data_IF_807292064617
#
_entry.id   IF_807292064617
#
_cell.length_a   1.000
_cell.length_b   1.000
_cell.length_c   1.000
_cell.angle_alpha   90.00
_cell.angle_beta   90.00
_cell.angle_gamma   90.00
#
_symmetry.space_group_name_H-M   'P 1'
#
loop_
_entity.id
_entity.type
_entity.pdbx_description
1 polymer ?
#
# COMPACT_ATOMS: atom_id res chain seq x y z
N UNK A 1 33.10 11.76 16.68
CA UNK A 1 32.83 13.20 15.65
C UNK A 1 31.59 12.99 14.79
N UNK A 2 30.36 12.12 15.24
CA UNK A 2 29.13 12.31 14.38
C UNK A 2 29.14 13.73 13.22
N UNK A 3 29.63 12.65 11.94
CA UNK A 3 29.34 13.61 10.60
C UNK A 3 27.75 14.33 10.94
N UNK A 4 27.50 15.74 10.72
CA UNK A 4 26.28 16.05 10.35
C UNK A 4 25.37 15.89 9.45
N UNK A 5 25.09 14.95 9.19
CA UNK A 5 23.98 14.62 8.11
C UNK A 5 23.35 15.95 7.54
N UNK A 6 23.61 16.46 6.52
CA UNK A 6 23.07 17.68 5.94
C UNK A 6 21.50 17.03 5.77
N UNK A 7 20.56 18.01 6.78
CA UNK A 7 18.91 17.57 6.10
C UNK A 7 18.27 17.55 4.95
N UNK A 8 18.05 16.42 4.41
CA UNK A 8 17.41 15.73 3.44
C UNK A 8 16.81 17.52 2.63
N UNK A 9 16.57 17.59 1.67
CA UNK A 9 16.24 18.95 0.89
C UNK A 9 15.01 18.57 0.77
N UNK A 10 14.57 17.24 0.12
CA UNK A 10 13.41 16.91 -0.57
C UNK A 10 12.88 16.17 0.98
N UNK A 11 11.32 16.21 0.46
CA UNK A 11 10.15 15.79 1.45
C UNK A 11 9.46 14.62 -0.07
N UNK A 12 10.35 13.29 0.22
CA UNK A 12 9.68 12.43 -0.49
C UNK A 12 8.27 11.48 0.01
N UNK A 13 7.08 11.85 -1.29
CA UNK A 13 5.65 11.13 -1.25
C UNK A 13 5.61 10.27 -2.25
N UNK A 14 5.02 8.95 -1.54
CA UNK A 14 4.44 7.73 -2.40
C UNK A 14 3.36 7.58 -2.31
N UNK A 15 2.62 7.63 -3.47
CA UNK A 15 1.57 7.14 -3.64
C UNK A 15 1.42 6.03 -4.39
N UNK A 16 0.47 5.23 -3.65
CA UNK A 16 0.46 3.31 -4.18
C UNK A 16 -1.29 3.20 -4.13
N UNK A 17 -1.62 2.54 -4.89
CA UNK A 17 -2.63 2.17 -5.37
C UNK A 17 -2.87 0.48 -5.30
N UNK A 18 -4.01 -0.29 -4.60
CA UNK A 18 -3.99 -1.29 -4.29
C UNK A 18 -5.22 -2.10 -5.11
N UNK A 19 -5.48 -3.20 -4.74
CA UNK A 19 -6.45 -3.95 -5.62
C UNK A 19 -6.66 -3.32 -7.20
N UNK A 20 -5.82 -4.03 -7.85
CA UNK A 20 -5.44 -3.71 -9.68
C UNK A 20 -5.83 -5.51 -9.75
N UNK A 21 -6.94 -4.97 -10.67
CA UNK A 21 -7.57 -6.49 -11.16
C UNK A 21 -8.29 -7.54 -9.94
N UNK A 22 -8.75 -6.78 -8.77
CA UNK A 22 -9.39 -7.72 -8.08
C UNK A 22 -10.61 -7.52 -8.59
N UNK A 23 -11.32 -8.57 -9.06
CA UNK A 23 -12.86 -7.69 -9.63
C UNK A 23 -13.83 -7.55 -9.40
N UNK A 24 -14.14 -7.12 -8.01
CA UNK A 24 -15.33 -6.76 -7.22
C UNK A 24 -14.83 -5.24 -6.87
N UNK A 25 -13.52 -5.00 -6.56
CA UNK A 25 -13.11 -3.55 -6.34
C UNK A 25 -12.20 -2.76 -7.95
N UNK A 26 -12.03 -3.44 -9.29
CA UNK A 26 -11.22 -3.05 -9.92
C UNK A 26 -12.56 -2.40 -11.86
N UNK A 27 -12.88 -1.12 -11.83
CA UNK A 27 -12.95 -1.08 -13.68
C UNK A 27 -12.73 -0.48 -13.97
N UNK A 28 -12.05 -1.10 -15.22
CA UNK A 28 -10.76 -0.42 -16.11
C UNK A 28 -11.15 0.88 -16.20
N UNK A 29 -12.47 1.35 -16.16
CA UNK A 29 -12.50 3.01 -16.71
C UNK A 29 -11.71 3.51 -15.50
N UNK A 30 -12.16 3.58 -14.46
CA UNK A 30 -11.62 3.88 -13.02
C UNK A 30 -10.06 3.92 -13.05
N UNK A 31 -9.74 3.07 -13.29
CA UNK A 31 -8.29 2.80 -13.43
C UNK A 31 -7.60 3.63 -14.47
N UNK A 32 -7.79 3.71 -15.75
CA UNK A 32 -7.33 4.63 -16.28
C UNK A 32 -7.34 6.19 -16.08
N UNK A 33 -8.71 6.57 -15.80
CA UNK A 33 -9.03 7.82 -15.18
C UNK A 33 -8.01 8.34 -13.60
N UNK A 34 -7.97 7.21 -13.27
CA UNK A 34 -6.88 7.69 -11.72
C UNK A 34 -4.94 7.80 -12.23
N UNK A 35 -5.07 6.60 -13.52
CA UNK A 35 -3.45 7.03 -13.81
C UNK A 35 -3.83 8.22 -14.81
N UNK A 36 -4.33 8.71 -15.74
CA UNK A 36 -4.80 10.12 -16.23
C UNK A 36 -4.08 11.02 -14.87
N UNK A 37 -5.40 10.87 -13.61
CA UNK A 37 -5.48 12.11 -12.92
C UNK A 37 -3.62 11.85 -11.66
N UNK A 38 -3.39 11.08 -12.09
CA UNK A 38 -1.87 11.19 -11.48
C UNK A 38 -0.95 11.51 -12.31
N UNK A 39 -1.08 11.36 -13.29
CA UNK A 39 -0.35 12.12 -14.65
C UNK A 39 -0.26 13.78 -15.00
N UNK A 40 -1.92 14.02 -14.90
CA UNK A 40 -1.75 15.75 -14.52
C UNK A 40 -1.09 16.32 -13.27
N UNK A 41 -1.50 15.63 -12.58
CA UNK A 41 -0.57 16.35 -11.12
C UNK A 41 0.39 16.10 -10.95
N UNK A 42 1.33 15.25 -11.91
CA UNK A 42 3.08 15.18 -11.55
C UNK A 42 2.82 14.04 -10.83
N UNK A 43 2.27 13.22 -10.36
CA UNK A 43 2.32 12.15 -9.43
C UNK A 43 2.86 10.87 -10.13
N UNK A 44 3.98 9.77 -9.78
CA UNK A 44 3.86 8.68 -10.49
C UNK A 44 3.71 7.94 -9.31
N UNK A 45 2.73 6.79 -9.48
CA UNK A 45 2.57 6.08 -8.57
C UNK A 45 3.32 4.74 -8.73
N UNK A 46 2.68 3.40 -7.34
CA UNK A 46 3.02 2.45 -7.52
C UNK A 46 2.19 1.47 -7.49
N UNK A 47 1.73 1.07 -8.31
CA UNK A 47 0.52 0.15 -8.58
C UNK A 47 0.75 -1.55 -7.82
N UNK A 48 -0.39 -2.20 -7.27
CA UNK A 48 -0.58 -3.80 -6.90
C UNK A 48 -1.13 -4.22 -7.89
N UNK A 49 -0.53 -5.35 -8.29
CA UNK A 49 -1.50 -5.77 -9.07
C UNK A 49 -2.15 -7.49 -8.30
N UNK A 50 -3.51 -7.76 -8.40
CA UNK A 50 -3.92 -9.27 -8.31
C UNK A 50 -3.33 -10.07 -9.50
N UNK A 51 -2.26 -10.97 -9.44
CA UNK A 51 -2.04 -11.87 -10.40
C UNK A 51 -3.45 -12.69 -10.82
N UNK A 52 -4.17 -13.71 -9.96
CA UNK A 52 -5.21 -14.45 -10.22
C UNK A 52 -6.69 -14.27 -9.56
N UNK A 53 -7.73 -13.78 -10.32
CA UNK A 53 -9.00 -13.68 -9.70
C UNK A 53 -8.70 -14.97 -9.23
N UNK A 54 -9.80 -14.46 -7.54
CA UNK A 54 -10.68 -15.04 -6.82
C UNK A 54 -11.71 -16.22 -7.28
N UNK A 55 -12.30 -15.81 -8.11
CA UNK A 55 -13.31 -16.15 -8.19
C UNK A 55 -13.35 -17.45 -9.47
N UNK A 56 -12.92 -17.06 -10.37
CA UNK A 56 -12.23 -17.66 -11.79
C UNK A 56 -11.51 -18.68 -11.93
N UNK A 57 -10.08 -18.62 -10.32
CA UNK A 57 -8.98 -19.19 -10.53
C UNK A 57 -8.30 -18.64 -11.40
N UNK A 58 -8.91 -17.99 -12.56
CA UNK A 58 -7.72 -17.64 -13.77
C UNK A 58 -6.26 -16.14 -13.87
N UNK A 59 -5.45 -16.42 -14.38
CA UNK A 59 -4.70 -15.29 -14.68
C UNK A 59 -5.41 -14.05 -14.79
N UNK A 60 -5.01 -12.84 -13.86
CA UNK A 60 -5.75 -11.30 -14.51
C UNK A 60 -5.72 -11.24 -15.73
N UNK A 61 -5.31 -11.58 -16.81
CA UNK A 61 -4.75 -11.39 -18.26
C UNK A 61 -5.89 -12.31 -18.69
N UNK A 62 -6.49 -13.03 -18.76
CA UNK A 62 -7.75 -14.12 -18.71
C UNK A 62 -8.82 -13.13 -18.60
N UNK A 63 -9.08 -12.42 -17.45
CA UNK A 63 -10.25 -11.85 -17.00
C UNK A 63 -10.34 -10.45 -17.44
N UNK A 64 -9.11 -9.72 -17.76
CA UNK A 64 -9.19 -8.34 -17.93
C UNK A 64 -7.83 -8.17 -19.53
N UNK A 65 -7.85 -8.81 -20.49
CA UNK A 65 -7.75 -8.71 -21.80
C UNK A 65 -6.74 -7.62 -22.37
N UNK A 66 -6.95 -6.34 -21.78
CA UNK A 66 -6.57 -5.03 -22.34
C UNK A 66 -5.71 -4.85 -20.79
N UNK A 67 -5.82 -5.64 -20.03
CA UNK A 67 -5.22 -4.65 -18.45
C UNK A 67 -3.32 -4.79 -19.11
N UNK A 68 -2.81 -5.57 -19.21
CA UNK A 68 -1.08 -5.82 -19.50
C UNK A 68 -1.33 -4.70 -20.33
N UNK A 69 -1.21 -4.53 -21.22
CA UNK A 69 -1.04 -3.05 -22.16
C UNK A 69 -1.50 -1.96 -21.49
N UNK A 70 -2.57 -1.80 -20.61
CA UNK A 70 -2.68 -0.66 -19.65
C UNK A 70 -1.24 0.11 -18.65
N UNK A 71 -0.94 -1.17 -18.21
CA UNK A 71 0.08 -1.75 -17.54
C UNK A 71 1.33 -1.02 -18.12
N UNK A 72 1.58 -1.63 -19.35
CA UNK A 72 3.21 -1.63 -19.93
C UNK A 72 2.92 -0.34 -20.57
N UNK A 73 1.64 0.72 -20.88
CA UNK A 73 1.77 1.76 -21.25
C UNK A 73 2.32 3.20 -19.89
N UNK A 74 1.22 2.42 -18.28
CA UNK A 74 1.75 3.20 -17.32
C UNK A 74 2.96 3.24 -16.57
N UNK A 75 3.80 1.88 -17.01
CA UNK A 75 5.08 1.99 -16.69
C UNK A 75 5.88 2.57 -17.67
N UNK A 76 5.85 2.57 -19.05
CA UNK A 76 6.95 3.32 -19.58
C UNK A 76 6.47 5.11 -19.65
N UNK A 77 5.64 5.18 -19.41
CA UNK A 77 5.34 6.63 -18.52
C UNK A 77 5.83 7.16 -17.24
N UNK A 78 6.46 5.86 -16.08
CA UNK A 78 6.75 6.09 -15.40
C UNK A 78 6.51 5.89 -13.59
N UNK A 79 5.45 4.88 -13.59
CA UNK A 79 4.88 4.16 -12.64
C UNK A 79 5.32 3.23 -12.42
N UNK A 80 5.08 2.63 -10.93
CA UNK A 80 5.73 1.40 -10.54
C UNK A 80 5.07 0.39 -10.42
N UNK A 81 4.90 -1.04 -10.86
CA UNK A 81 4.15 -1.80 -10.55
C UNK A 81 4.43 -2.99 -9.46
N UNK A 82 3.96 -3.52 -8.76
CA UNK A 82 4.26 -4.51 -7.55
C UNK A 82 3.01 -5.39 -7.15
N UNK A 83 3.33 -6.83 -7.17
CA UNK A 83 2.85 -7.85 -6.61
C UNK A 83 1.60 -7.61 -5.64
N UNK A 84 0.10 -7.49 -5.71
CA UNK A 84 -0.67 -7.97 -4.66
C UNK A 84 -1.72 -9.29 -3.95
N UNK A 85 -0.46 -9.73 -3.32
CA UNK A 85 -0.66 -11.19 -2.57
C UNK A 85 -1.04 -11.84 -4.04
N UNK A 86 -1.38 -13.36 -3.98
CA UNK A 86 -2.02 -14.50 -5.34
C UNK A 86 -3.43 -14.26 -5.88
N UNK A 87 -4.38 -14.08 -5.11
CA UNK A 87 -5.69 -13.82 -5.06
C UNK A 87 -5.96 -12.79 -4.43
N UNK A 88 -5.52 -12.34 -3.59
CA UNK A 88 -6.71 -11.45 -2.46
C UNK A 88 -7.38 -12.11 -1.53
N UNK A 89 -7.14 -13.40 -1.33
CA UNK A 89 -7.43 -14.39 0.12
C UNK A 89 -7.07 -14.23 1.23
N UNK A 90 -8.01 -14.25 2.34
CA UNK A 90 -8.02 -13.78 3.32
C UNK A 90 -6.81 -15.12 3.80
N UNK A 91 -5.56 -15.20 4.88
CA UNK A 91 -4.59 -16.08 4.98
C UNK A 91 -3.97 -16.56 3.93
N UNK A 92 -3.89 -16.30 2.62
CA UNK A 92 -2.58 -16.60 1.95
C UNK A 92 -1.07 -16.52 1.97
N UNK A 93 -1.00 -16.02 2.98
CA UNK A 93 0.24 -15.58 3.39
C UNK A 93 0.69 -14.86 5.12
N UNK A 94 -0.61 -14.42 5.01
CA UNK A 94 -0.41 -14.47 6.61
C UNK A 94 -1.72 -14.26 7.35
N UNK A 95 -1.94 -13.56 8.63
CA UNK A 95 -3.11 -13.66 9.39
C UNK A 95 -3.39 -11.99 9.27
N UNK A 96 -4.41 -11.41 9.00
CA UNK A 96 -4.58 -9.75 9.19
C UNK A 96 -4.27 -8.82 10.48
N UNK A 97 -4.18 -8.13 10.75
CA UNK A 97 -4.04 -7.34 11.88
C UNK A 97 -5.78 -7.29 12.63
N UNK A 98 -5.63 -7.18 13.56
CA UNK A 98 -6.98 -7.12 14.97
C UNK A 98 -7.52 -6.17 14.40
N UNK A 99 -7.49 -4.66 13.51
CA UNK A 99 -8.14 -3.49 12.94
C UNK A 99 -9.02 -3.96 11.45
N UNK A 100 -8.47 -5.20 11.03
CA UNK A 100 -8.80 -5.48 9.60
C UNK A 100 -10.20 -6.96 10.48
N UNK A 101 -9.67 -7.86 11.05
CA UNK A 101 -10.60 -8.68 11.64
C UNK A 101 -11.91 -8.33 12.60
N UNK A 102 -11.69 -7.10 12.84
CA UNK A 102 -12.65 -6.50 14.21
C UNK A 102 -13.80 -5.91 13.10
N UNK A 103 -13.54 -6.01 11.77
CA UNK A 103 -14.10 -5.40 10.89
C UNK A 103 -15.88 -6.14 11.08
N UNK A 104 -16.40 -5.11 10.77
CA UNK A 104 -18.70 -6.21 10.99
C UNK A 104 -18.51 -7.35 10.02
N UNK A 105 -17.93 -7.41 9.04
CA UNK A 105 -18.28 -8.39 7.82
C UNK A 105 -16.84 -9.20 7.86
N UNK A 106 -15.83 -9.14 8.80
CA UNK A 106 -14.86 -10.12 8.69
C UNK A 106 -14.95 -11.42 10.59
N UNK A 107 -16.45 -10.94 10.83
CA UNK A 107 -16.33 -11.77 12.23
C UNK A 107 -16.03 -13.12 11.93
N UNK A 108 -16.42 -13.94 10.60
CA UNK A 108 -16.48 -15.47 10.37
C UNK A 108 -14.65 -15.69 10.49
N UNK A 109 -13.54 -14.84 9.36
CA UNK A 109 -12.35 -14.86 9.43
C UNK A 109 -12.02 -14.55 10.47
N UNK A 110 -12.52 -13.96 11.32
CA UNK A 110 -11.72 -13.44 13.39
C UNK A 110 -11.87 -14.49 14.00
N UNK A 111 -13.06 -15.55 14.13
CA UNK A 111 -13.01 -16.43 14.18
C UNK A 111 -12.60 -17.77 13.64
N UNK A 112 -12.15 -18.11 12.57
CA UNK A 112 -11.45 -18.94 12.00
C UNK A 112 -9.73 -18.59 11.83
N UNK A 113 -9.54 -17.11 12.55
CA UNK A 113 -8.13 -17.14 12.88
C UNK A 113 -7.56 -17.25 14.16
N UNK A 114 -8.82 -17.17 15.24
CA UNK A 114 -8.90 -17.82 16.25
C UNK A 114 -8.44 -19.37 16.64
N UNK A 115 -9.37 -19.92 15.79
CA UNK A 115 -9.85 -21.54 16.12
C UNK A 115 -8.52 -22.12 15.27
N UNK A 116 -8.15 -21.88 13.96
CA UNK A 116 -6.93 -22.51 13.36
C UNK A 116 -5.46 -21.88 13.58
N UNK A 117 -5.02 -20.94 14.75
CA UNK A 117 -4.09 -20.56 14.77
C UNK A 117 -2.71 -21.25 14.50
N UNK A 118 -2.67 -22.65 14.70
CA UNK A 118 -1.36 -23.61 15.09
C UNK A 118 -1.48 -24.09 13.28
N UNK A 119 -2.68 -23.86 12.52
CA UNK A 119 -2.84 -24.84 10.95
C UNK A 119 -1.65 -23.64 10.49
N UNK A 120 -2.54 -22.36 10.82
CA UNK A 120 -1.98 -21.10 9.93
C UNK A 120 -0.80 -20.73 10.31
N UNK A 121 -0.13 -20.87 10.93
CA UNK A 121 1.56 -20.66 11.82
C UNK A 121 2.08 -21.67 10.56
N UNK A 122 1.50 -22.54 10.62
CA UNK A 122 2.21 -23.86 10.02
C UNK A 122 2.59 -23.87 8.34
N UNK A 123 1.10 -22.87 7.95
CA UNK A 123 1.00 -22.80 6.52
C UNK A 123 1.47 -21.76 5.92
N UNK A 124 1.84 -20.86 7.14
CA UNK A 124 2.57 -19.84 6.33
C UNK A 124 4.52 -19.71 6.82
N UNK A 125 5.05 -21.45 6.49
CA UNK A 125 5.98 -21.31 6.67
C UNK A 125 7.12 -20.43 5.49
N UNK A 126 8.13 -20.29 5.63
CA UNK A 126 9.01 -19.88 4.74
C UNK A 126 8.42 -20.16 3.11
N UNK A 127 8.99 -21.56 3.29
CA UNK A 127 8.85 -22.35 1.84
C UNK A 127 7.66 -22.08 1.17
N UNK A 128 6.20 -22.30 1.99
CA UNK A 128 5.29 -22.18 1.60
C UNK A 128 4.87 -20.73 1.40
N UNK A 129 4.98 -19.71 1.92
CA UNK A 129 5.11 -18.34 1.16
C UNK A 129 6.39 -18.24 -0.03
N UNK A 130 7.36 -18.55 -0.07
CA UNK A 130 8.21 -18.26 -1.07
C UNK A 130 7.41 -18.89 -2.94
N UNK A 131 7.00 -20.20 -2.26
CA UNK A 131 6.09 -20.93 -3.58
C UNK A 131 5.19 -20.32 -3.70
N UNK A 132 4.24 -19.46 -3.37
CA UNK A 132 3.30 -18.39 -3.16
C UNK A 132 3.63 -17.52 -4.19
N UNK A 133 3.98 -16.64 -3.07
CA UNK A 133 5.13 -15.43 -3.82
C UNK A 133 5.17 -15.92 -5.16
N UNK A 134 6.89 -16.37 -5.50
CA UNK A 134 6.67 -17.06 -7.08
C UNK A 134 5.91 -17.41 -7.62
N UNK A 135 4.85 -18.23 -7.23
CA UNK A 135 3.95 -18.25 -8.56
C UNK A 135 2.98 -16.96 -8.60
N UNK A 136 2.35 -16.31 -8.03
CA UNK A 136 2.50 -14.78 -8.25
C UNK A 136 2.83 -13.92 -9.36
N UNK A 137 4.64 -13.52 -8.70
CA UNK A 137 5.18 -12.89 -9.37
C UNK A 137 5.51 -13.72 -11.11
N UNK A 138 5.71 -15.11 -11.38
CA UNK A 138 5.84 -15.54 -12.19
C UNK A 138 4.75 -15.32 -13.31
N UNK A 139 3.67 -15.06 -13.52
CA UNK A 139 2.51 -14.77 -13.36
C UNK A 139 2.41 -13.44 -13.89
N UNK A 140 2.49 -12.58 -13.25
CA UNK A 140 2.90 -11.13 -13.32
C UNK A 140 3.73 -10.86 -14.78
N UNK A 141 5.11 -11.07 -14.26
CA UNK A 141 6.56 -11.37 -15.47
C UNK A 141 6.04 -11.50 -16.59
N UNK A 142 5.36 -12.83 -17.05
CA UNK A 142 5.28 -13.62 -17.70
C UNK A 142 4.10 -12.33 -18.50
N UNK A 143 2.96 -11.79 -18.20
CA UNK A 143 2.24 -11.53 -19.08
C UNK A 143 2.39 -9.72 -19.09
N UNK A 144 3.70 -9.17 -18.17
CA UNK A 144 3.88 -7.73 -18.12
C UNK A 144 5.35 -7.46 -18.99
N UNK A 145 6.17 -8.71 -19.16
CA UNK A 145 7.62 -8.54 -19.78
C UNK A 145 8.51 -7.71 -19.26
N UNK A 146 7.98 -7.88 -18.06
CA UNK A 146 8.95 -6.98 -17.28
C UNK A 146 9.14 -7.35 -15.47
N UNK A 147 10.27 -7.32 -14.65
CA UNK A 147 10.55 -7.68 -13.33
C UNK A 147 9.71 -6.87 -12.48
N UNK A 148 8.99 -7.77 -11.86
CA UNK A 148 8.11 -7.17 -10.16
C UNK A 148 9.21 -7.61 -9.30
N UNK A 149 9.30 -5.91 -8.58
CA UNK A 149 10.59 -6.08 -7.51
C UNK A 149 9.93 -5.88 -6.36
N UNK A 150 8.36 -5.30 -5.85
CA UNK A 150 7.98 -5.12 -4.83
C UNK A 150 6.65 -6.03 -4.18
N UNK A 151 6.40 -5.81 -2.83
CA UNK A 151 5.13 -6.42 -3.02
C UNK A 151 4.13 -5.85 -1.51
N UNK A 152 3.03 -5.87 -1.49
CA UNK A 152 2.17 -5.30 -0.89
C UNK A 152 0.94 -6.99 0.00
N UNK A 153 1.18 -7.09 0.54
CA UNK A 153 0.12 -8.10 1.25
C UNK A 153 -1.57 -7.70 1.26
N UNK A 154 -2.42 -8.39 0.76
CA UNK A 154 -3.58 -7.91 0.84
C UNK A 154 -4.32 -8.02 2.21
N UNK A 155 -5.58 -7.27 2.43
CA UNK A 155 -5.70 -7.09 3.54
C UNK A 155 -4.63 -6.80 5.51
N UNK A 156 -3.52 -6.37 4.55
CA UNK A 156 -2.36 -6.10 5.18
C UNK A 156 -1.84 -7.37 6.19
N UNK A 157 -2.17 -8.82 5.59
CA UNK A 157 -1.96 -9.52 5.99
C UNK A 157 -0.49 -9.79 6.55
N UNK A 158 -0.12 -10.56 7.52
CA UNK A 158 1.14 -10.93 8.02
C UNK A 158 2.13 -11.65 8.38
N UNK A 159 3.09 -12.41 8.18
CA UNK A 159 3.63 -13.69 9.10
C UNK A 159 4.95 -14.15 9.21
N UNK A 160 5.61 -14.24 10.09
CA UNK A 160 6.72 -14.41 9.71
C UNK A 160 8.15 -14.63 8.87
N UNK A 161 7.08 -15.97 7.99
CA UNK A 161 7.73 -16.86 6.98
C UNK A 161 7.47 -15.60 5.88
N UNK A 162 6.40 -15.12 5.68
CA UNK A 162 6.21 -14.02 4.46
C UNK A 162 7.10 -13.42 4.75
N UNK A 163 7.22 -12.40 5.57
CA UNK A 163 8.54 -11.31 5.59
C UNK A 163 9.99 -12.12 5.26
N UNK A 164 10.48 -13.46 5.65
CA UNK A 164 11.31 -14.02 5.74
C UNK A 164 11.50 -14.36 3.91
N UNK A 165 10.29 -14.73 3.32
CA UNK A 165 10.16 -15.08 1.84
C UNK A 165 10.15 -14.10 1.00
N UNK A 166 9.79 -12.71 1.74
CA UNK A 166 10.07 -11.50 0.64
C UNK A 166 11.50 -10.80 0.55
N UNK A 167 12.33 -10.83 1.87
CA UNK A 167 13.71 -9.93 2.08
C UNK A 167 14.45 -10.91 0.61
N UNK A 168 13.98 -12.17 0.81
CA UNK A 168 15.08 -13.12 0.22
C UNK A 168 14.85 -12.67 -1.57
N UNK A 169 13.51 -12.52 -2.12
CA UNK A 169 13.04 -12.14 -3.47
C UNK A 169 12.71 -10.77 -3.87
N UNK A 170 11.87 -9.75 -3.33
CA UNK A 170 11.75 -8.46 -3.42
C UNK A 170 12.54 -7.35 -3.23
N UNK A 171 12.78 -6.50 -3.69
CA UNK A 171 13.30 -5.30 -3.38
C UNK A 171 13.16 -4.47 -2.14
N UNK A 172 11.68 -4.36 -2.27
CA UNK A 172 10.64 -3.51 -1.47
C UNK A 172 9.30 -4.31 -1.27
N UNK A 173 8.97 -4.11 0.06
CA UNK A 173 7.69 -4.62 0.83
C UNK A 173 6.92 -3.45 1.05
N UNK A 174 5.22 -2.76 1.25
CA UNK A 174 4.75 -2.21 2.05
C UNK A 174 3.57 -2.83 2.80
N UNK A 175 3.70 -3.57 3.59
CA UNK A 175 2.48 -4.36 3.74
C UNK A 175 2.13 -4.21 5.35
N UNK A 176 2.81 -3.02 6.54
CA UNK A 176 2.74 -3.06 7.24
C UNK A 176 2.15 -1.24 7.65
N UNK A 177 1.24 -1.22 8.21
CA UNK A 177 0.12 0.65 8.66
C UNK A 177 0.72 0.69 9.70
N UNK A 178 1.04 1.78 9.82
CA UNK A 178 1.67 2.27 11.21
C UNK A 178 0.41 3.39 11.71
N UNK A 179 -0.41 4.13 10.87
CA UNK A 179 -1.31 4.86 11.08
C UNK A 179 -2.82 3.91 11.22
N UNK A 180 -3.15 3.53 11.91
CA UNK A 180 -4.35 2.39 12.31
C UNK A 180 -5.86 3.80 12.64
N UNK A 181 -5.49 4.55 12.95
CA UNK A 181 -6.84 5.41 13.18
C UNK A 181 -7.75 5.71 11.99
N UNK A 182 -7.20 5.73 10.92
CA UNK A 182 -7.80 5.71 9.73
C UNK A 182 -8.64 4.78 9.68
N UNK A 183 -8.18 3.34 10.53
CA UNK A 183 -9.39 2.38 10.37
C UNK A 183 -10.56 2.66 11.19
N UNK A 184 -9.79 2.74 12.58
CA UNK A 184 -11.10 3.58 13.70
C UNK A 184 -11.98 4.47 12.98
N UNK A 185 -10.94 5.65 12.24
CA UNK A 185 -12.50 6.51 11.54
C UNK A 185 -13.42 6.28 11.06
N UNK A 186 -13.45 4.99 9.94
CA UNK A 186 -14.10 4.25 8.97
C UNK A 186 -14.93 3.34 9.52
N UNK A 187 -14.41 2.93 10.39
CA UNK A 187 -15.66 2.75 11.76
C UNK A 187 -16.22 2.83 12.61
N UNK A 188 -16.29 4.36 12.65
CA UNK A 188 -16.94 5.48 13.08
C UNK A 188 -16.30 5.40 14.71
N UNK A 189 -15.53 4.97 15.10
CA UNK A 189 -14.69 5.50 16.44
C UNK A 189 -13.58 6.68 16.25
N UNK A 190 -15.04 7.85 15.40
CA UNK A 190 -13.98 9.16 15.32
C UNK A 190 -13.49 9.96 16.43
N UNK A 191 -13.58 9.61 17.78
CA UNK A 191 -12.74 10.11 19.12
C UNK A 191 -11.06 9.37 18.88
N UNK A 192 -10.97 8.91 18.54
CA UNK A 192 -9.85 7.98 18.40
C UNK A 192 -8.18 8.78 18.17
N UNK A 193 -7.42 9.39 18.92
CA UNK A 193 -6.47 9.67 18.62
C UNK A 193 -5.51 9.19 17.35
N UNK A 194 -4.86 10.06 16.70
CA UNK A 194 -3.64 9.74 15.99
C UNK A 194 -3.20 9.12 16.25
N UNK A 195 -2.31 8.00 15.75
CA UNK A 195 -1.17 7.14 16.28
C UNK A 195 -0.12 8.15 15.99
N UNK A 196 1.00 7.88 17.20
CA UNK A 196 2.22 8.66 17.09
C UNK A 196 3.15 8.15 16.53
N UNK A 197 4.28 8.89 15.59
CA UNK A 197 5.33 7.86 15.19
C UNK A 197 6.89 8.43 15.78
N UNK A 198 7.50 7.27 15.81
CA UNK A 198 9.14 8.02 16.30
C UNK A 198 9.93 7.15 15.74
N UNK A 199 11.27 7.32 15.32
CA UNK A 199 12.19 6.69 14.84
C UNK A 199 12.79 5.13 15.36
N UNK A 200 12.25 5.04 16.75
CA UNK A 200 12.42 3.81 17.01
C UNK A 200 11.36 3.02 16.90
N UNK A 201 10.04 2.87 16.81
CA UNK A 201 8.88 2.68 16.12
C UNK A 201 8.94 2.38 14.34
N UNK A 202 9.22 3.36 13.82
CA UNK A 202 9.85 3.19 12.32
C UNK A 202 10.95 2.35 12.30
N UNK A 203 11.96 2.09 12.91
CA UNK A 203 13.06 1.26 12.35
C UNK A 203 12.24 -0.22 12.76
N UNK A 204 11.63 -0.42 13.81
CA UNK A 204 11.24 -1.16 14.11
C UNK A 204 10.22 -2.06 13.10
N UNK A 205 9.52 -1.48 12.78
CA UNK A 205 8.24 -2.09 11.72
C UNK A 205 9.21 -2.58 10.58
N UNK A 206 9.94 -1.14 9.81
CA UNK A 206 10.98 -1.33 8.66
C UNK A 206 12.13 -3.07 8.80
N UNK A 207 12.50 -2.89 10.60
CA UNK A 207 13.28 -4.99 10.91
C UNK A 207 12.44 -5.90 10.32
N UNK A 208 10.96 -5.69 10.59
CA UNK A 208 10.24 -7.12 10.42
C UNK A 208 10.36 -7.34 9.18
N UNK A 209 10.97 -6.66 7.80
CA UNK A 209 11.49 -7.37 6.74
C UNK A 209 13.07 -7.23 6.03
N UNK A 210 13.62 -7.50 7.57
CA UNK A 210 14.99 -6.72 7.01
C UNK A 210 15.21 -5.79 6.16
N UNK A 211 15.03 -4.47 6.70
CA UNK A 211 15.27 -3.21 5.77
C UNK A 211 14.43 -2.75 4.46
N UNK A 212 13.38 -3.69 4.03
CA UNK A 212 13.21 -3.68 2.77
C UNK A 212 11.41 -2.95 2.95
N UNK A 213 11.00 -2.94 4.35
CA UNK A 213 9.96 -2.82 4.36
C UNK A 213 9.93 -1.14 4.36
N UNK A 214 8.72 -0.49 3.67
CA UNK A 214 8.36 1.14 3.28
C UNK A 214 7.15 1.00 4.64
N UNK A 215 6.71 1.65 5.31
CA UNK A 215 5.72 1.53 6.38
C UNK A 215 4.23 2.18 5.74
N UNK A 216 3.25 1.96 5.83
CA UNK A 216 1.89 2.76 4.75
C UNK A 216 1.80 3.68 6.16
N UNK A 217 0.94 4.94 5.46
CA UNK A 217 0.60 5.67 6.29
C UNK A 217 -1.09 5.09 6.82
N UNK A 218 -1.89 5.26 5.78
CA UNK A 218 -3.22 5.20 5.94
C UNK A 218 -3.70 5.19 4.61
N UNK A 219 -5.12 4.32 4.02
CA UNK A 219 -5.88 5.15 2.86
C UNK A 219 -7.17 5.95 3.81
N UNK A 220 -6.64 7.50 2.82
CA UNK A 220 -7.75 8.66 3.46
C UNK A 220 -8.81 8.24 2.69
N UNK A 221 -8.96 7.90 1.68
CA UNK A 221 -9.85 8.16 -0.06
C UNK A 221 -11.66 6.95 0.16
N UNK A 222 -10.73 6.11 0.86
CA UNK A 222 -11.63 4.63 0.59
C UNK A 222 -13.26 5.26 0.90
N UNK A 223 -13.84 5.28 -0.09
CA UNK A 223 -15.55 5.41 0.10
C UNK A 223 -15.55 6.40 1.27
N UNK A 224 -14.84 8.15 0.87
CA UNK A 224 -14.77 8.44 1.74
C UNK A 224 -16.17 9.66 2.16
N UNK A 225 -17.21 9.80 3.26
CA UNK A 225 -18.60 10.73 3.04
C UNK A 225 -17.47 11.74 3.06
N UNK A 226 -18.69 12.93 2.97
CA UNK A 226 -17.88 14.19 2.88
C UNK A 226 -18.62 14.63 4.42
N UNK A 227 -19.11 13.86 5.02
CA UNK A 227 -19.36 14.14 6.74
C UNK A 227 -17.76 13.75 7.24
N UNK A 228 -17.09 12.59 7.10
CA UNK A 228 -15.70 12.47 7.48
C UNK A 228 -14.67 12.99 6.84
N UNK A 229 -15.00 14.09 6.03
CA UNK A 229 -13.40 14.81 5.19
C UNK A 229 -12.71 15.58 5.92
N UNK A 230 -13.03 16.21 6.75
CA UNK A 230 -12.27 17.19 7.70
C UNK A 230 -11.68 16.50 8.89
N UNK A 231 -11.78 15.25 8.94
CA UNK A 231 -11.32 15.15 10.29
C UNK A 231 -10.05 13.92 9.63
N UNK A 232 -10.36 13.27 8.08
CA UNK A 232 -9.72 12.17 7.76
C UNK A 232 -8.67 13.61 6.51
N UNK A 233 -8.51 14.46 6.58
CA UNK A 233 -8.03 15.38 6.26
C UNK A 233 -7.12 15.87 7.17
N UNK A 234 -7.20 15.87 8.60
CA UNK A 234 -6.72 16.37 9.85
C UNK A 234 -5.87 15.30 10.22
N UNK A 235 -5.99 13.73 9.96
CA UNK A 235 -4.96 13.06 10.08
C UNK A 235 -3.90 12.54 8.98
N UNK A 236 -4.74 13.33 7.82
CA UNK A 236 -3.39 13.01 6.70
C UNK A 236 -2.95 14.27 6.78
N UNK A 237 -2.95 15.59 7.21
CA UNK A 237 -2.32 16.60 7.69
C UNK A 237 -1.04 16.44 8.80
N UNK A 238 -1.39 15.18 9.90
CA UNK A 238 -1.11 15.40 11.30
C UNK A 238 0.57 14.09 10.72
N UNK A 239 -0.24 13.13 9.51
CA UNK A 239 0.64 12.03 9.64
C UNK A 239 1.97 12.89 8.22
N UNK A 240 1.27 13.77 7.56
CA UNK A 240 2.97 14.48 6.48
C UNK A 240 4.00 14.93 7.69
N UNK A 241 3.24 15.87 8.56
CA UNK A 241 4.09 16.37 9.22
C UNK A 241 4.52 15.51 10.35
N UNK A 242 4.20 14.91 10.83
CA UNK A 242 5.52 13.53 11.68
C UNK A 242 6.80 13.00 10.15
N UNK A 243 5.88 12.71 9.25
CA UNK A 243 7.18 12.07 8.09
C UNK A 243 8.27 13.38 7.71
N UNK A 244 7.82 14.79 7.57
CA UNK A 244 8.42 15.75 7.27
C UNK A 244 9.33 15.91 8.41
N UNK A 245 9.26 16.00 9.53
CA UNK A 245 9.74 16.18 10.98
C UNK A 245 10.79 15.08 11.31
N UNK A 246 10.12 13.73 10.82
CA UNK A 246 11.50 12.88 11.01
C UNK A 246 12.52 12.20 9.68
N UNK A 247 12.32 13.32 8.70
CA UNK A 247 12.81 12.82 7.70
C UNK A 247 12.07 11.78 7.00
N UNK A 248 11.30 11.45 7.16
CA UNK A 248 10.84 10.10 6.57
C UNK A 248 10.03 9.95 5.08
N UNK A 249 10.25 9.10 4.18
CA UNK A 249 9.10 9.08 3.08
C UNK A 249 7.65 9.27 4.16
N UNK A 250 6.77 9.51 2.90
CA UNK A 250 5.06 9.28 3.15
C UNK A 250 4.63 8.59 2.43
N UNK A 251 4.59 7.26 2.58
CA UNK A 251 3.54 6.36 2.00
C UNK A 251 2.01 6.26 2.46
N UNK A 252 1.32 6.33 1.30
CA UNK A 252 -0.30 6.27 1.81
C UNK A 252 -0.62 5.36 0.19
N UNK A 253 -1.71 4.99 0.77
CA UNK A 253 -2.81 3.86 -0.72
C UNK A 253 -4.05 4.80 -0.38
N UNK A 254 -4.70 4.55 -2.01
CA UNK A 254 -6.02 4.29 -2.46
C UNK A 254 -6.02 3.17 -3.76
N UNK A 255 -7.43 2.88 -3.48
CA UNK A 255 -7.77 1.54 -3.79
C UNK A 255 -8.90 2.34 -5.43
N UNK A 256 -8.62 1.12 -6.88
CA UNK A 256 -9.39 1.65 -7.73
C UNK A 256 -10.50 1.99 -7.71
N UNK A 257 -11.66 1.54 -7.46
CA UNK A 257 -12.65 2.11 -7.44
C UNK A 257 -13.35 2.58 -6.50
N UNK A 258 -12.67 2.44 -4.74
CA UNK A 258 -13.37 2.80 -3.67
C UNK A 258 -13.12 4.93 -3.99
N UNK A 259 -11.67 5.36 -4.50
CA UNK A 259 -11.35 6.23 -4.57
C UNK A 259 -12.63 7.16 -5.18
N UNK A 260 -13.27 6.52 -6.03
CA UNK A 260 -14.30 7.60 -6.51
C UNK A 260 -15.53 7.62 -6.21
N UNK A 261 -16.03 6.51 -4.95
CA UNK A 261 -17.12 6.62 -3.75
C UNK A 261 -17.09 7.33 -2.66
N UNK A 262 -17.40 8.70 -3.47
CA UNK A 262 -17.56 10.24 -2.55
C UNK A 262 -16.10 10.95 -2.74
N UNK A 263 -15.72 11.52 -1.68
CA UNK A 263 -14.91 12.62 -1.95
C UNK A 263 -13.29 12.41 -1.83
N UNK A 264 -12.74 11.20 -2.25
CA UNK A 264 -11.85 10.41 -2.65
C UNK A 264 -10.32 11.19 -3.30
N UNK A 265 -11.18 11.86 -4.62
CA UNK A 265 -10.22 12.35 -5.27
C UNK A 265 -10.19 13.69 -5.06
N UNK A 266 -10.92 14.35 -4.63
CA UNK A 266 -11.11 15.73 -3.75
C UNK A 266 -10.09 15.30 -2.75
N UNK A 267 -10.11 14.85 -2.05
CA UNK A 267 -8.63 14.24 -0.71
C UNK A 267 -7.50 14.46 -1.21
N UNK A 268 -7.39 13.38 -2.43
CA UNK A 268 -5.75 13.58 -2.88
C UNK A 268 -5.10 14.60 -3.63
N UNK A 269 -6.31 15.79 -3.86
CA UNK A 269 -5.64 17.08 -4.68
C UNK A 269 -5.63 17.79 -3.49
N UNK A 270 -6.30 17.74 -2.31
CA UNK A 270 -5.87 18.81 -0.66
C UNK A 270 -5.08 18.24 -0.49
N UNK A 271 -4.53 16.58 -0.16
CA UNK A 271 -3.43 16.06 0.24
C UNK A 271 -2.11 16.89 -0.51
N UNK A 272 -2.29 16.40 -1.82
CA UNK A 272 -1.04 17.09 -2.44
C UNK A 272 -0.55 18.64 -2.22
N UNK A 273 -1.50 19.38 -2.18
CA UNK A 273 -1.74 20.67 -1.78
C UNK A 273 -1.04 20.67 -0.44
N UNK A 274 -1.45 20.36 0.61
CA UNK A 274 -1.18 20.26 1.63
C UNK A 274 0.59 19.66 1.64
N UNK A 275 0.75 18.70 1.41
CA UNK A 275 2.23 18.25 1.81
C UNK A 275 3.15 19.43 0.82
N UNK A 276 2.93 19.56 -0.33
CA UNK A 276 3.75 20.89 -0.73
C UNK A 276 3.81 21.83 -0.19
N UNK A 277 2.86 22.96 0.28
CA UNK A 277 3.04 23.72 1.36
C UNK A 277 3.89 23.13 2.60
N UNK A 278 3.72 22.35 3.04
CA UNK A 278 4.19 22.18 5.03
C UNK A 278 5.65 21.40 4.08
N UNK A 279 5.98 20.99 3.18
CA UNK A 279 7.41 20.85 2.64
C UNK A 279 7.99 22.51 2.53
N UNK A 280 7.64 23.36 1.92
CA UNK A 280 7.86 24.68 1.90
C UNK A 280 8.29 25.27 2.98
N UNK A 281 7.18 25.16 3.67
CA UNK A 281 7.43 25.83 5.20
C UNK A 281 8.78 25.27 5.81
N UNK A 282 9.08 23.74 6.04
CA UNK A 282 10.02 23.41 6.70
C UNK A 282 11.30 23.19 5.67
N UNK A 283 11.40 23.78 4.76
CA UNK A 283 12.45 24.18 3.76
C UNK A 283 13.09 23.04 2.87
N UNK A 284 11.88 22.34 2.37
CA UNK A 284 11.95 21.15 1.92
C UNK A 284 11.36 21.39 0.36
N UNK A 285 11.52 20.12 -0.66
CA UNK A 285 10.65 20.72 -2.01
C UNK A 285 10.36 18.76 -2.07
N UNK A 286 8.87 19.17 -2.08
CA UNK A 286 8.20 17.82 -2.57
C UNK A 286 8.69 17.00 -3.59
N UNK A 287 8.76 16.19 -3.43
CA UNK A 287 9.23 14.91 -4.92
C UNK A 287 8.03 13.89 -4.46
N UNK A 288 7.02 13.71 -5.99
CA UNK A 288 6.55 12.42 -6.08
C UNK A 288 7.48 11.51 -6.43
N UNK A 289 7.81 10.01 -5.87
CA UNK A 289 8.40 9.29 -5.97
C UNK A 289 7.19 7.56 -5.91
N UNK A 290 7.80 6.84 -7.14
CA UNK A 290 7.64 5.12 -6.81
C UNK A 290 8.03 4.59 -5.63
N UNK A 291 7.79 3.57 -5.12
CA UNK A 291 8.33 2.65 -3.90
C UNK A 291 9.71 1.98 -4.38
N UNK A 292 9.72 1.70 -5.90
CA UNK A 292 10.80 1.39 -6.42
C UNK A 292 11.79 2.33 -6.53
N UNK A 293 11.59 3.57 -6.99
CA UNK A 293 12.94 4.68 -6.57
C UNK A 293 13.03 4.65 -5.20
N UNK A 294 12.19 4.25 -4.17
CA UNK A 294 12.28 4.80 -2.50
C UNK A 294 14.00 3.58 -2.38
N UNK A 295 13.25 2.50 -3.29
CA UNK A 295 14.30 1.29 -2.65
C UNK A 295 15.52 1.40 -3.88
N UNK A 296 15.60 1.83 -4.85
CA UNK A 296 16.99 1.98 -5.56
C UNK A 296 17.45 3.44 -5.07
N UNK A 297 16.78 4.37 -3.96
CA UNK A 297 17.98 5.02 -3.16
C UNK A 297 18.65 5.23 -1.75
N UNK A 298 18.17 3.43 -1.06
CA UNK A 298 18.75 2.96 -0.14
C UNK A 298 20.07 2.84 -0.13
#
# INVERSE_FOLDING_TARGET
MWGSVMPNKKFQFAMTVDDVALAHWYCEKNFRNLIAFFDENGVKATFFVVPVDEESEKPFYEVFPELPEIIKAARANGHAFGQHGIRHNRFELGVPPAMVLDLPHETENKRYAAENKEALAADHCVENCRARLKSGRDILEKALGFPIRGFRAPAIQTSKGMFQALSEAYDYDSSVVWQETGWDYLTGHTEVAPREMDMVRYQSIVGLCEGIEFPLSCDYTWILPPERYDLTFELAKHDIDICIKLDLPFVTVAHVDPVYDGEGIRMLKDIYAYAKEAAEKAGKELEFVTLEQLADGK
#
